data_IF_522110380810
#
_entry.id   IF_522110380810
#
_cell.length_a   1.000
_cell.length_b   1.000
_cell.length_c   1.000
_cell.angle_alpha   90.00
_cell.angle_beta   90.00
_cell.angle_gamma   90.00
#
_symmetry.space_group_name_H-M   'P 1'
#
loop_
_entity.id
_entity.type
_entity.pdbx_description
1 polymer ?
#
# COMPACT_ATOMS: atom_id res chain seq x y z
N UNK A 1 -19.25 -17.44 6.59
CA UNK A 1 -18.98 -16.10 5.51
C UNK A 1 -19.98 -15.15 5.10
N UNK A 2 -19.87 -13.43 4.82
CA UNK A 2 -20.69 -13.01 4.92
C UNK A 2 -21.17 -13.39 3.63
N UNK A 3 -22.88 -13.61 3.22
CA UNK A 3 -23.59 -13.98 2.35
C UNK A 3 -24.17 -12.63 1.86
N UNK A 4 -24.49 -11.48 2.27
CA UNK A 4 -25.37 -10.39 1.80
C UNK A 4 -24.64 -9.42 3.02
N UNK A 5 -24.89 -7.96 2.68
CA UNK A 5 -25.58 -7.44 3.33
C UNK A 5 -26.62 -6.53 3.00
N UNK A 6 -27.69 -5.86 4.09
CA UNK A 6 -28.62 -4.83 4.24
C UNK A 6 -28.36 -3.73 4.95
N UNK A 7 -28.26 -2.73 3.88
CA UNK A 7 -27.56 -1.21 5.00
C UNK A 7 -26.41 -1.52 5.34
N UNK A 8 -26.15 -1.54 6.87
CA UNK A 8 -25.09 -1.63 7.50
C UNK A 8 -24.78 -2.96 8.54
N UNK A 9 -26.02 -3.97 8.05
CA UNK A 9 -26.01 -5.12 8.89
C UNK A 9 -25.44 -6.22 8.01
N UNK A 10 -24.18 -7.03 8.63
CA UNK A 10 -24.05 -8.07 7.71
C UNK A 10 -24.97 -9.84 8.09
N UNK A 11 -25.22 -10.30 7.24
CA UNK A 11 -25.68 -11.25 7.30
C UNK A 11 -24.80 -12.51 7.11
N UNK A 12 -24.71 -13.57 7.83
CA UNK A 12 -23.50 -14.58 7.72
C UNK A 12 -24.29 -16.16 7.05
N UNK A 13 -23.75 -17.28 6.52
CA UNK A 13 -24.27 -17.73 5.87
C UNK A 13 -22.93 -19.20 6.36
N UNK A 14 -23.31 -20.48 6.18
CA UNK A 14 -22.33 -21.21 6.26
C UNK A 14 -21.64 -21.11 4.51
N UNK A 15 -20.24 -21.88 4.18
CA UNK A 15 -19.49 -21.88 3.39
C UNK A 15 -20.21 -21.94 2.24
N UNK A 16 -20.51 -23.19 2.12
CA UNK A 16 -21.53 -23.93 1.35
C UNK A 16 -22.65 -23.29 0.84
N UNK A 17 -23.17 -22.76 1.56
CA UNK A 17 -24.14 -21.70 1.19
C UNK A 17 -23.83 -20.42 0.19
N UNK A 18 -22.43 -20.52 0.48
CA UNK A 18 -22.05 -18.84 -0.68
C UNK A 18 -20.90 -19.34 -1.60
N UNK A 19 -19.70 -20.15 -1.41
CA UNK A 19 -19.71 -20.86 -2.04
C UNK A 19 -19.60 -21.98 -3.27
N UNK A 20 -19.75 -21.63 -4.70
CA UNK A 20 -20.00 -22.81 -5.37
C UNK A 20 -18.54 -24.18 -4.82
N UNK A 21 -19.45 -25.48 -5.33
CA UNK A 21 -19.27 -26.53 -4.81
C UNK A 21 -17.98 -26.94 -5.29
N UNK A 22 -17.68 -26.60 -7.26
CA UNK A 22 -15.87 -26.19 -7.66
C UNK A 22 -14.97 -26.08 -6.62
N UNK A 23 -15.33 -25.18 -5.78
CA UNK A 23 -14.18 -24.38 -5.29
C UNK A 23 -13.99 -25.54 -3.47
N UNK A 24 -15.27 -25.59 -2.95
CA UNK A 24 -15.12 -26.29 -1.76
C UNK A 24 -15.10 -27.63 -1.93
N UNK A 25 -15.37 -28.59 -2.79
CA UNK A 25 -14.74 -29.87 -2.84
C UNK A 25 -13.40 -29.62 -3.27
N UNK A 26 -12.25 -28.62 -3.64
CA UNK A 26 -11.12 -29.15 -3.72
C UNK A 26 -10.39 -29.33 -2.62
N UNK A 27 -9.58 -30.39 -3.08
CA UNK A 27 -8.25 -30.68 -1.98
C UNK A 27 -7.26 -29.43 -2.01
N UNK A 28 -7.05 -29.30 -0.07
CA UNK A 28 -5.75 -28.69 0.13
C UNK A 28 -5.00 -28.38 -1.14
N UNK A 29 -4.42 -27.73 -1.40
CA UNK A 29 -3.58 -27.61 -2.55
C UNK A 29 -1.82 -27.18 -1.74
N UNK A 30 -2.13 -26.93 -0.63
CA UNK A 30 -1.22 -27.51 0.14
C UNK A 30 -0.62 -28.73 0.94
N UNK A 31 1.22 -29.30 0.73
CA UNK A 31 0.87 -30.45 1.59
C UNK A 31 0.79 -30.87 2.57
N UNK A 32 1.61 -29.82 3.17
CA UNK A 32 1.34 -29.33 4.65
C UNK A 32 1.61 -27.75 5.19
N UNK A 33 1.18 -27.46 6.70
CA UNK A 33 1.16 -26.06 6.81
C UNK A 33 2.84 -25.55 6.37
N UNK A 34 3.55 -25.90 6.50
CA UNK A 34 4.77 -25.16 6.23
C UNK A 34 4.95 -24.89 4.47
N UNK A 35 4.74 -25.74 3.82
CA UNK A 35 4.00 -25.27 2.06
C UNK A 35 3.00 -24.00 1.78
N UNK A 36 2.00 -24.52 2.36
CA UNK A 36 1.32 -23.32 3.05
C UNK A 36 1.63 -22.04 3.19
N UNK A 37 2.42 -22.09 4.77
CA UNK A 37 3.05 -20.77 5.09
C UNK A 37 4.39 -20.04 3.89
N UNK A 38 4.87 -21.07 3.37
CA UNK A 38 5.96 -20.79 2.20
C UNK A 38 5.22 -19.44 1.40
N UNK A 39 4.25 -20.19 0.54
CA UNK A 39 3.16 -19.92 -0.13
C UNK A 39 2.73 -18.19 0.25
N UNK A 40 2.51 -18.09 1.49
CA UNK A 40 1.56 -16.93 2.29
C UNK A 40 2.79 -15.78 2.44
N UNK A 41 4.50 -16.15 2.44
CA UNK A 41 5.72 -15.32 2.83
C UNK A 41 5.79 -15.10 1.52
N UNK A 42 5.71 -15.31 0.07
CA UNK A 42 6.00 -15.41 -1.03
C UNK A 42 5.11 -14.34 -1.84
N UNK A 43 3.76 -14.72 -1.54
CA UNK A 43 2.80 -13.60 -1.98
C UNK A 43 2.77 -12.80 -1.15
N UNK A 44 3.07 -12.78 0.38
CA UNK A 44 3.59 -10.95 0.73
C UNK A 44 4.46 -10.60 0.31
N UNK A 45 5.53 -11.19 -0.09
CA UNK A 45 7.00 -10.66 -0.52
C UNK A 45 6.31 -9.88 -1.62
N UNK A 46 5.58 -10.78 -2.70
CA UNK A 46 5.54 -9.89 -4.35
C UNK A 46 4.25 -8.82 -4.35
N UNK A 47 3.47 -9.00 -3.25
CA UNK A 47 1.99 -8.30 -2.84
C UNK A 47 2.96 -6.66 -2.11
N UNK A 48 4.13 -6.90 -1.50
CA UNK A 48 4.88 -4.94 -1.26
C UNK A 48 5.89 -4.86 -2.40
N UNK A 49 6.38 -5.84 -3.01
CA UNK A 49 7.64 -5.29 -4.17
C UNK A 49 8.96 -5.95 -3.57
N UNK A 50 9.06 -5.55 -2.23
CA UNK A 50 10.35 -6.02 -1.66
C UNK A 50 10.07 -5.50 -0.01
N UNK A 51 10.78 -7.06 0.36
CA UNK A 51 10.75 -7.31 1.72
C UNK A 51 11.98 -7.34 2.06
N UNK A 52 12.38 -7.83 3.38
CA UNK A 52 13.07 -8.17 4.85
C UNK A 52 12.78 -9.04 5.07
N UNK A 53 13.83 -10.16 5.54
CA UNK A 53 13.46 -11.32 6.53
C UNK A 53 13.48 -11.16 7.58
N UNK A 54 13.59 -10.07 7.83
CA UNK A 54 13.28 -9.69 9.63
C UNK A 54 12.03 -10.04 10.22
N UNK A 55 11.82 -8.94 11.37
CA UNK A 55 10.15 -8.96 11.73
C UNK A 55 9.56 -7.54 11.37
N UNK A 56 8.84 -7.14 10.84
CA UNK A 56 7.77 -6.57 10.32
C UNK A 56 6.56 -6.48 9.91
N UNK A 57 6.24 -5.05 10.62
CA UNK A 57 4.48 -4.81 10.17
C UNK A 57 3.64 -5.54 8.59
N UNK A 58 4.61 -5.68 8.00
CA UNK A 58 4.40 -6.25 6.40
C UNK A 58 3.74 -7.91 6.50
N UNK A 59 4.31 -8.57 8.21
CA UNK A 59 3.51 -10.04 7.73
C UNK A 59 2.51 -10.13 9.18
N UNK A 60 1.92 -8.91 9.26
CA UNK A 60 0.95 -8.74 10.20
C UNK A 60 0.03 -9.55 9.53
N UNK A 61 -0.96 -10.70 10.62
CA UNK A 61 -1.89 -11.80 10.01
C UNK A 61 -1.01 -12.96 9.55
N UNK A 62 0.12 -13.00 9.75
CA UNK A 62 0.91 -14.17 9.23
C UNK A 62 1.33 -15.25 10.66
N UNK A 63 0.33 -15.67 11.49
CA UNK A 63 0.61 -16.42 12.85
C UNK A 63 1.66 -17.04 12.40
N UNK A 64 2.45 -17.28 13.84
CA UNK A 64 4.00 -18.39 13.62
C UNK A 64 5.13 -17.66 13.34
N UNK A 65 4.87 -16.76 12.08
CA UNK A 65 6.22 -16.56 11.57
C UNK A 65 7.11 -16.03 12.87
N UNK A 66 7.78 -16.36 14.08
CA UNK A 66 8.76 -15.92 14.65
C UNK A 66 10.18 -16.17 13.92
N UNK A 67 11.01 -15.49 14.51
CA UNK A 67 12.60 -15.63 13.69
C UNK A 67 12.87 -16.80 13.17
N UNK A 68 13.32 -18.21 14.08
CA UNK A 68 13.37 -19.18 13.20
C UNK A 68 12.57 -19.98 12.12
N UNK A 69 11.41 -19.61 12.41
CA UNK A 69 10.33 -20.51 11.13
C UNK A 69 10.21 -18.89 9.75
N UNK A 70 10.16 -17.82 9.94
CA UNK A 70 10.82 -17.20 9.25
C UNK A 70 12.04 -17.17 8.68
N UNK A 71 13.29 -17.52 8.90
CA UNK A 71 14.44 -17.94 8.77
C UNK A 71 13.85 -18.71 7.66
N UNK A 72 13.81 -19.78 8.12
CA UNK A 72 13.18 -21.70 7.67
C UNK A 72 12.18 -21.50 6.05
N UNK A 73 11.51 -20.35 6.05
CA UNK A 73 10.69 -20.14 5.15
C UNK A 73 11.66 -19.89 4.00
N UNK A 74 12.64 -18.62 4.73
CA UNK A 74 12.79 -17.55 3.85
C UNK A 74 14.12 -18.22 2.63
N UNK A 75 15.05 -19.19 3.36
CA UNK A 75 15.85 -20.24 3.21
C UNK A 75 15.36 -21.32 2.41
N UNK A 76 14.43 -21.94 2.69
CA UNK A 76 13.14 -22.53 1.47
C UNK A 76 13.07 -22.05 0.38
N UNK A 77 12.37 -21.10 0.34
CA UNK A 77 12.05 -19.93 -1.24
C UNK A 77 13.22 -19.90 -2.28
N UNK A 78 14.60 -18.95 -1.46
CA UNK A 78 15.35 -18.72 -2.16
C UNK A 78 15.99 -20.19 -2.75
N UNK A 79 16.15 -21.29 -1.81
CA UNK A 79 17.21 -22.52 -2.41
C UNK A 79 15.79 -22.98 -3.56
N UNK A 80 15.02 -22.69 -3.33
CA UNK A 80 13.52 -23.02 -4.67
C UNK A 80 13.59 -21.96 -6.03
N UNK A 81 14.25 -21.17 -5.55
CA UNK A 81 14.69 -19.59 -6.71
C UNK A 81 13.37 -19.08 -7.05
N UNK A 82 12.30 -19.32 -5.71
CA UNK A 82 10.76 -18.78 -5.47
C UNK A 82 10.91 -17.07 -5.38
N UNK A 83 12.23 -16.81 -4.33
CA UNK A 83 12.47 -15.00 -4.34
C UNK A 83 14.22 -15.38 -4.51
N UNK A 84 14.51 -14.05 -4.98
CA UNK A 84 15.89 -13.41 -4.61
C UNK A 84 16.43 -12.46 -4.01
N UNK A 85 17.45 -12.20 -3.22
CA UNK A 85 17.88 -11.32 -2.75
C UNK A 85 18.18 -10.02 -3.43
N UNK A 86 17.86 -8.87 -3.42
CA UNK A 86 18.00 -7.65 -4.13
C UNK A 86 18.87 -7.03 -2.96
N UNK A 87 19.95 -6.35 -3.33
CA UNK A 87 20.68 -5.05 -2.66
C UNK A 87 20.19 -3.99 -2.96
N UNK A 88 19.62 -3.22 -2.21
CA UNK A 88 19.13 -1.38 -2.12
C UNK A 88 20.17 -0.55 -1.29
N UNK A 89 20.30 0.35 -2.59
CA UNK A 89 21.74 1.56 -2.48
C UNK A 89 21.10 2.34 -0.37
N UNK A 90 22.03 1.79 0.40
CA UNK A 90 21.16 2.59 1.90
C UNK A 90 20.52 1.60 2.63
N UNK A 91 20.23 0.79 2.37
CA UNK A 91 19.68 -0.40 3.17
C UNK A 91 21.14 -1.26 3.23
N UNK A 92 21.18 -1.70 4.97
CA UNK A 92 21.75 -2.55 5.14
C UNK A 92 21.96 -4.21 4.51
N UNK A 93 20.65 -4.38 5.38
CA UNK A 93 20.13 -5.40 5.08
C UNK A 93 19.66 -5.77 3.96
N UNK A 94 19.75 -7.18 3.19
CA UNK A 94 19.35 -7.45 1.77
C UNK A 94 17.57 -7.73 2.22
N UNK A 95 17.15 -7.32 0.82
CA UNK A 95 15.54 -7.37 0.55
C UNK A 95 15.42 -8.50 -0.27
N UNK A 96 14.26 -9.03 -0.56
CA UNK A 96 13.80 -9.68 -1.17
C UNK A 96 12.56 -9.41 -2.13
N UNK A 97 12.88 -10.32 -3.47
CA UNK A 97 11.99 -10.16 -4.16
C UNK A 97 10.91 -11.34 -5.04
N UNK A 98 9.95 -11.43 -5.42
CA UNK A 98 9.44 -12.46 -5.62
C UNK A 98 10.05 -12.68 -6.78
N UNK A 99 10.87 -13.92 -7.19
CA UNK A 99 11.39 -14.13 -8.71
C UNK A 99 10.73 -13.67 -9.79
N UNK A 100 8.81 -14.50 -10.21
CA UNK A 100 8.49 -14.21 -11.03
C UNK A 100 8.18 -12.41 -11.28
N UNK A 101 8.53 -11.35 -10.64
CA UNK A 101 8.86 -9.67 -10.75
C UNK A 101 10.15 -9.63 -11.10
N UNK A 102 11.34 -10.38 -11.17
CA UNK A 102 12.69 -10.41 -11.94
C UNK A 102 12.76 -9.40 -13.21
N UNK A 103 11.95 -10.37 -14.12
CA UNK A 103 11.74 -9.07 -15.34
C UNK A 103 11.54 -7.41 -15.32
N UNK A 104 10.40 -7.87 -14.17
CA UNK A 104 9.98 -6.00 -14.40
C UNK A 104 10.99 -5.13 -14.02
N UNK A 105 11.83 -5.65 -12.58
CA UNK A 105 12.58 -5.14 -11.97
C UNK A 105 13.49 -4.91 -13.27
N UNK A 106 14.42 -6.01 -14.49
CA UNK A 106 15.44 -5.83 -15.39
C UNK A 106 15.12 -4.43 -16.15
N UNK A 107 13.80 -4.71 -16.20
CA UNK A 107 12.58 -3.69 -17.41
C UNK A 107 12.94 -2.31 -17.07
N UNK A 108 12.69 -2.44 -15.59
CA UNK A 108 12.77 -0.78 -14.82
C UNK A 108 14.17 -0.31 -15.30
N UNK A 109 15.17 -1.18 -15.02
CA UNK A 109 16.37 -0.86 -14.61
C UNK A 109 17.08 -0.30 -16.27
N UNK A 110 16.55 -1.11 -17.26
CA UNK A 110 16.87 -0.87 -18.77
C UNK A 110 17.00 0.67 -19.32
N UNK A 111 15.03 1.04 -18.71
CA UNK A 111 14.17 2.05 -19.40
C UNK A 111 15.07 3.47 -18.32
N UNK A 112 15.84 3.28 -17.08
CA UNK A 112 16.31 4.13 -16.65
C UNK A 112 15.83 5.02 -15.33
N UNK A 113 14.29 5.17 -16.30
CA UNK A 113 13.82 6.25 -15.73
C UNK A 113 12.30 5.93 -15.82
N UNK A 114 11.67 5.63 -15.43
CA UNK A 114 9.45 5.20 -15.19
C UNK A 114 9.35 6.63 -15.71
N UNK A 115 8.35 6.70 -16.78
CA UNK A 115 7.60 7.60 -17.30
C UNK A 115 6.75 8.23 -16.06
N UNK A 116 6.60 9.34 -15.16
CA UNK A 116 6.43 9.66 -13.87
C UNK A 116 4.99 10.03 -14.11
N UNK A 117 4.31 8.38 -12.83
CA UNK A 117 2.29 9.04 -13.09
C UNK A 117 2.36 9.33 -11.50
N UNK A 118 1.38 10.12 -10.98
CA UNK A 118 1.47 10.43 -10.34
C UNK A 118 -0.37 10.00 -9.47
N UNK A 119 -0.29 8.82 -8.21
CA UNK A 119 -1.38 8.53 -7.89
C UNK A 119 -1.03 8.39 -6.35
N UNK A 120 -2.75 8.78 -5.96
CA UNK A 120 -2.92 8.45 -4.38
C UNK A 120 -2.72 7.32 -3.52
N UNK A 121 -2.09 7.01 -2.39
CA UNK A 121 -1.98 5.38 -1.91
C UNK A 121 -3.11 5.55 -0.73
N UNK A 122 -3.50 4.36 -0.81
CA UNK A 122 -4.70 4.24 0.33
C UNK A 122 -3.94 3.82 1.84
N UNK A 123 -4.62 4.21 2.67
CA UNK A 123 -3.22 3.93 4.10
C UNK A 123 -3.23 2.29 4.10
N UNK A 124 -3.83 1.68 3.74
CA UNK A 124 -3.79 0.09 3.85
C UNK A 124 -3.22 -0.59 2.63
N UNK A 125 -2.79 0.24 1.48
CA UNK A 125 -2.37 -0.07 0.44
C UNK A 125 -0.66 -0.77 0.36
N UNK A 126 -0.40 -2.26 0.17
CA UNK A 126 0.36 -3.26 0.83
C UNK A 126 1.74 -2.63 0.82
N UNK A 127 1.93 -1.55 -0.21
CA UNK A 127 3.57 -0.59 -0.10
C UNK A 127 3.48 0.18 1.17
N UNK A 128 2.34 0.16 2.26
CA UNK A 128 2.80 1.30 3.03
C UNK A 128 3.00 0.03 4.24
N UNK A 129 2.64 -1.31 3.89
CA UNK A 129 2.88 -1.99 5.47
C UNK A 129 3.84 -1.83 6.36
N UNK A 130 4.71 -1.97 5.84
CA UNK A 130 5.80 -1.94 6.30
C UNK A 130 6.83 -0.29 6.82
N UNK A 131 6.80 0.71 7.37
CA UNK A 131 6.51 2.12 7.64
C UNK A 131 8.38 2.53 7.69
N UNK A 132 9.16 1.25 8.14
CA UNK A 132 10.48 1.50 8.57
C UNK A 132 11.25 1.51 6.41
N UNK A 133 10.48 0.29 6.12
CA UNK A 133 11.06 0.02 4.90
C UNK A 133 10.32 1.39 3.73
N UNK A 134 9.43 1.99 4.32
CA UNK A 134 8.94 3.37 3.37
C UNK A 134 10.36 4.82 3.78
N UNK A 135 10.40 4.36 4.77
CA UNK A 135 11.08 5.33 5.59
C UNK A 135 12.90 5.39 4.97
N UNK A 136 13.21 4.14 4.98
CA UNK A 136 14.46 3.49 4.34
C UNK A 136 15.03 4.00 2.55
N UNK A 137 13.53 3.78 2.19
CA UNK A 137 13.38 3.68 0.56
C UNK A 137 13.14 5.10 0.01
N UNK A 138 11.95 5.32 0.73
CA UNK A 138 11.59 6.52 -0.16
C UNK A 138 11.84 7.86 0.61
N UNK A 139 12.67 7.79 2.13
CA UNK A 139 12.93 9.23 3.01
C UNK A 139 11.42 9.41 3.21
N UNK A 140 10.22 8.42 3.41
CA UNK A 140 9.04 9.29 4.06
C UNK A 140 8.38 8.53 5.00
N UNK A 141 8.08 9.24 5.91
CA UNK A 141 7.19 9.04 7.53
C UNK A 141 5.92 8.84 7.11
N UNK A 142 5.29 8.01 7.78
CA UNK A 142 3.59 7.97 7.25
C UNK A 142 3.28 7.27 8.17
N UNK A 143 2.12 7.84 9.19
CA UNK A 143 1.61 7.01 10.16
C UNK A 143 -0.04 7.64 9.99
N UNK A 144 -0.89 6.75 9.81
CA UNK A 144 -2.15 6.63 9.61
C UNK A 144 -2.81 6.85 10.96
N UNK A 145 -3.37 8.34 11.05
CA UNK A 145 -3.57 8.83 12.15
C UNK A 145 -4.90 8.57 12.21
N UNK A 146 -5.77 7.99 11.63
CA UNK A 146 -6.82 7.86 11.98
C UNK A 146 -7.34 7.14 13.54
N UNK A 147 -6.61 6.75 14.23
CA UNK A 147 -6.94 6.34 15.73
C UNK A 147 -6.44 7.66 16.32
N UNK A 148 -5.71 8.15 16.30
CA UNK A 148 -4.96 9.56 16.97
C UNK A 148 -5.66 10.34 16.96
N UNK A 149 -5.87 10.82 18.72
CA UNK A 149 -6.54 11.76 19.12
C UNK A 149 -6.31 13.33 17.73
N UNK A 150 -8.22 13.79 17.64
CA UNK A 150 -7.57 15.13 16.82
C UNK A 150 -6.86 16.24 17.36
N UNK A 151 -6.82 16.68 18.22
CA UNK A 151 -5.30 17.26 18.83
C UNK A 151 -3.98 17.11 18.91
N UNK A 152 -3.68 15.84 18.36
CA UNK A 152 -2.59 15.35 18.52
C UNK A 152 -1.94 14.98 16.75
N UNK A 153 -2.75 14.79 15.96
CA UNK A 153 -2.57 14.32 14.41
C UNK A 153 -1.95 15.77 14.14
N UNK A 154 -0.36 15.16 12.85
CA UNK A 154 0.14 15.80 12.26
C UNK A 154 -0.57 16.93 11.01
N UNK A 155 -1.64 15.50 10.75
CA UNK A 155 -1.98 15.94 9.16
C UNK A 155 -3.63 15.85 8.94
N UNK A 156 -3.98 14.77 9.52
CA UNK A 156 -5.90 14.73 9.03
C UNK A 156 -6.01 13.38 9.54
N UNK A 157 -7.44 12.82 8.99
CA UNK A 157 -8.03 11.71 9.51
C UNK A 157 -7.57 10.73 8.54
N UNK A 158 -8.03 11.29 7.89
CA UNK A 158 -8.02 9.53 5.96
C UNK A 158 -7.20 10.67 5.39
N UNK A 159 -5.28 10.65 5.78
CA UNK A 159 -4.53 10.68 4.77
C UNK A 159 -3.74 9.75 3.98
N UNK A 160 -3.86 10.18 2.75
CA UNK A 160 -2.79 9.63 1.68
C UNK A 160 -1.63 10.21 1.36
N UNK A 161 -0.76 9.10 0.97
CA UNK A 161 0.54 9.45 0.64
C UNK A 161 0.63 9.54 -1.14
N UNK A 162 1.27 11.16 -2.03
CA UNK A 162 1.05 11.38 -2.93
C UNK A 162 2.74 10.87 -3.72
N UNK A 163 2.25 9.81 -4.43
CA UNK A 163 3.60 9.37 -5.47
C UNK A 163 3.47 9.89 -6.88
N UNK A 164 4.53 10.67 -6.41
CA UNK A 164 5.07 11.11 -8.20
C UNK A 164 6.51 10.41 -8.48
N UNK A 165 6.19 9.63 -9.81
CA UNK A 165 7.27 8.82 -10.22
C UNK A 165 7.40 8.01 -9.11
N UNK A 166 9.27 8.01 -8.86
CA UNK A 166 9.97 7.20 -8.37
C UNK A 166 9.52 7.92 -6.77
N UNK A 167 8.72 9.16 -6.28
CA UNK A 167 8.93 9.48 -5.20
C UNK A 167 7.55 9.93 -4.61
N UNK A 168 7.44 9.61 -3.15
CA UNK A 168 6.71 10.01 -2.04
C UNK A 168 6.83 11.78 -2.28
N UNK A 169 5.98 12.90 -2.90
CA UNK A 169 6.16 14.07 -2.67
C UNK A 169 5.02 14.72 -2.09
N UNK A 170 4.46 14.27 -1.53
CA UNK A 170 3.48 14.41 0.12
C UNK A 170 2.43 13.96 0.60
N UNK A 171 1.00 13.96 0.76
CA UNK A 171 0.27 13.73 1.28
C UNK A 171 -1.08 14.66 1.22
N UNK A 172 -2.29 13.94 0.81
CA UNK A 172 -3.30 14.57 0.77
C UNK A 172 -4.75 14.24 1.69
N UNK A 173 -5.15 14.97 2.23
CA UNK A 173 -6.53 14.73 3.42
C UNK A 173 -7.22 14.99 2.56
N UNK A 174 -8.56 13.98 2.11
CA UNK A 174 -9.90 13.77 1.09
C UNK A 174 -11.36 13.43 1.76
N UNK A 175 -11.94 14.53 1.55
CA UNK A 175 -13.49 13.51 2.15
C UNK A 175 -14.57 13.83 0.46
N UNK A 176 -14.68 12.66 0.56
CA UNK A 176 -16.35 12.76 -0.17
C UNK A 176 -17.61 12.92 -0.41
N UNK A 177 -17.74 13.90 -0.51
CA UNK A 177 -19.79 14.45 -0.55
C UNK A 177 -20.28 14.00 -1.51
N UNK A 178 -20.85 12.72 -1.49
CA UNK A 178 -21.50 12.25 -2.17
C UNK A 178 -23.01 12.70 -2.22
N UNK A 179 -23.52 13.38 -1.76
CA UNK A 179 -25.25 14.66 -1.62
C UNK A 179 -24.62 15.32 -3.13
N UNK A 180 -23.42 16.34 -3.41
CA UNK A 180 -23.12 16.77 -4.09
C UNK A 180 -22.12 16.29 -5.25
N UNK A 181 -21.89 15.11 -5.00
CA UNK A 181 -20.85 14.46 -5.73
C UNK A 181 -19.54 14.86 -6.24
N UNK A 182 -18.89 15.92 -5.18
CA UNK A 182 -17.68 16.74 -4.62
C UNK A 182 -16.60 15.83 -3.78
N UNK A 183 -15.60 15.62 -4.38
CA UNK A 183 -14.21 15.38 -3.44
C UNK A 183 -13.74 16.31 -3.19
N UNK A 184 -13.94 16.77 -2.06
CA UNK A 184 -13.18 17.61 -0.80
C UNK A 184 -11.62 17.46 -0.62
N UNK A 185 -10.92 18.23 -0.99
CA UNK A 185 -9.58 18.19 -0.93
C UNK A 185 -9.44 19.16 0.57
N UNK A 186 -9.58 18.68 1.82
CA UNK A 186 -9.31 19.03 2.90
C UNK A 186 -7.65 19.35 3.37
N UNK A 187 -6.52 19.27 3.08
CA UNK A 187 -5.38 19.09 3.21
C UNK A 187 -4.45 18.29 2.03
N UNK A 188 -3.55 19.62 1.11
CA UNK A 188 -2.39 18.74 0.73
C UNK A 188 -1.36 19.02 1.29
N UNK A 189 -0.41 18.23 1.67
CA UNK A 189 1.38 18.79 1.95
C UNK A 189 2.39 18.04 1.18
N UNK A 190 3.45 19.00 0.88
CA UNK A 190 4.55 18.93 0.39
C UNK A 190 5.36 18.68 0.86
N UNK A 191 6.12 17.55 0.72
CA UNK A 191 7.64 17.30 1.40
C UNK A 191 8.69 18.59 1.45
N UNK A 192 9.12 18.77 2.66
CA UNK A 192 10.06 19.86 2.43
C UNK A 192 11.12 20.32 1.37
N UNK A 193 11.75 19.19 0.92
CA UNK A 193 12.83 19.25 -0.18
C UNK A 193 12.03 19.00 -1.36
N UNK A 194 11.04 19.04 -1.82
CA UNK A 194 10.48 19.43 -3.09
C UNK A 194 10.01 20.98 -2.88
N UNK A 195 11.42 21.53 -4.11
CA UNK A 195 10.88 23.26 -3.83
C UNK A 195 9.27 23.09 -5.21
N UNK A 196 8.64 24.50 -4.62
CA UNK A 196 7.49 24.71 -5.24
C UNK A 196 7.36 24.32 -6.90
N UNK A 197 8.48 25.46 -7.30
CA UNK A 197 8.86 25.24 -8.52
C UNK A 197 9.44 23.65 -9.16
N UNK A 198 9.28 22.55 -8.93
CA UNK A 198 8.90 21.08 -9.30
C UNK A 198 8.02 20.40 -8.52
N UNK A 199 7.23 21.24 -7.88
CA UNK A 199 5.65 19.93 -8.10
C UNK A 199 4.79 19.90 -9.25
N UNK A 200 4.14 19.38 -9.63
CA UNK A 200 3.90 18.67 -10.69
C UNK A 200 1.84 18.98 -10.72
N UNK A 201 1.44 20.26 -10.70
CA UNK A 201 0.78 20.53 -10.04
C UNK A 201 -0.76 20.37 -11.56
N UNK A 202 -0.61 20.30 -12.27
CA UNK A 202 -1.41 19.42 -13.51
C UNK A 202 -1.52 17.73 -12.85
N UNK A 203 -0.38 17.32 -12.44
CA UNK A 203 -0.18 15.53 -12.53
C UNK A 203 -1.22 15.59 -11.38
N UNK A 204 -1.02 15.97 -10.73
CA UNK A 204 -1.68 16.25 -9.07
C UNK A 204 -3.20 16.46 -9.15
N UNK A 205 -3.30 17.58 -9.57
CA UNK A 205 -4.34 17.94 -10.40
C UNK A 205 -5.65 16.91 -11.11
N UNK A 206 -4.78 16.27 -12.55
CA UNK A 206 -5.27 15.16 -13.01
C UNK A 206 -5.49 14.24 -11.90
N UNK A 207 -4.66 13.52 -11.03
CA UNK A 207 -5.00 12.39 -10.03
C UNK A 207 -6.18 12.65 -9.25
N UNK A 208 -6.15 13.75 -8.65
CA UNK A 208 -7.41 14.21 -7.51
C UNK A 208 -8.73 14.30 -8.84
N UNK A 209 -8.57 14.62 -10.09
CA UNK A 209 -9.96 14.18 -10.80
C UNK A 209 -10.06 12.61 -10.91
N UNK A 210 -9.09 11.79 -11.29
CA UNK A 210 -9.42 10.51 -11.76
C UNK A 210 -10.30 9.82 -10.44
N UNK A 211 -9.56 10.60 -9.42
CA UNK A 211 -10.35 9.86 -8.29
C UNK A 211 -11.46 10.36 -7.77
N UNK A 212 -11.78 11.19 -8.03
CA UNK A 212 -12.86 11.72 -8.03
C UNK A 212 -13.87 11.14 -8.93
N UNK A 213 -13.37 10.99 -10.11
CA UNK A 213 -14.20 10.32 -10.58
C UNK A 213 -15.00 8.49 -10.53
N UNK A 214 -13.37 7.97 -10.11
CA UNK A 214 -13.75 6.48 -9.37
C UNK A 214 -14.69 6.27 -7.52
N UNK A 215 -14.98 7.69 -7.31
CA UNK A 215 -15.42 7.61 -6.18
C UNK A 215 -16.69 8.11 -6.46
N UNK A 216 -17.67 8.10 -7.81
CA UNK A 216 -18.66 8.87 -8.26
C UNK A 216 -18.82 10.15 -8.17
N UNK A 217 -17.39 10.96 -8.03
CA UNK A 217 -17.54 12.77 -8.35
C UNK A 217 -17.62 12.78 -9.71
N UNK A 218 -18.39 13.98 -9.74
CA UNK A 218 -18.28 14.57 -10.73
C UNK A 218 -17.05 15.89 -10.73
N UNK A 219 -16.66 16.60 -9.89
CA UNK A 219 -15.98 17.94 -9.50
C UNK A 219 -14.92 17.31 -8.43
N UNK A 220 -13.68 17.96 -7.97
CA UNK A 220 -12.90 18.05 -7.08
C UNK A 220 -12.97 19.29 -6.33
N UNK A 221 -13.03 20.10 -5.22
CA UNK A 221 -13.29 21.47 -4.87
C UNK A 221 -12.18 21.22 -3.56
N UNK A 222 -11.88 21.86 -3.19
CA UNK A 222 -10.88 22.39 -2.13
C UNK A 222 -11.81 22.91 -0.78
N UNK A 223 -12.09 22.69 0.00
CA UNK A 223 -12.67 22.69 1.44
C UNK A 223 -12.41 24.51 1.72
N UNK A 224 -13.76 24.96 1.84
CA UNK A 224 -13.65 26.39 2.52
C UNK A 224 -13.64 26.46 3.77
N UNK A 225 -13.96 26.11 4.67
CA UNK A 225 -14.00 25.93 6.18
C UNK A 225 -12.86 24.82 6.65
N UNK A 226 -11.90 25.48 6.79
CA UNK A 226 -10.71 24.86 7.71
C UNK A 226 -9.39 24.47 6.98
N UNK A 227 -8.54 25.96 6.74
CA UNK A 227 -7.35 26.07 7.02
C UNK A 227 -6.78 25.30 5.29
N UNK A 228 -6.77 26.11 4.59
CA UNK A 228 -5.70 25.95 3.05
C UNK A 228 -4.52 26.48 3.61
N UNK A 229 -3.37 25.69 4.25
CA UNK A 229 -2.00 26.01 3.64
C UNK A 229 -1.38 24.81 2.72
N UNK A 230 -0.82 25.18 1.69
CA UNK A 230 -0.19 24.74 1.31
C UNK A 230 1.11 24.48 2.04
N UNK A 231 1.42 23.46 3.14
CA UNK A 231 2.24 23.74 4.36
C UNK A 231 3.58 22.87 3.75
N UNK A 232 4.44 23.21 3.23
CA UNK A 232 6.08 22.54 2.76
C UNK A 232 6.05 21.91 4.98
N UNK A 233 5.63 21.07 5.22
CA UNK A 233 5.85 20.67 6.51
C UNK A 233 7.48 19.70 6.89
#
# INVERSE_FOLDING_TARGET
MIHHKKNAVKYYALAEKVLPEEILGQADPFPDDFAFECWRVERRIGAVGLLWARPSDAFLGIHGLRGERRRLIFDALTAQGRICPVQVEGVEEPLYLAAAQLPALHAAREEGHLRPRTELLAPLDNLLWDRELIRRIFDFDYKWEVYTPVRERRYGYYVLPLLHGERLIGRAELRRDAKNGILHVLGLWYEKDLPAARIPHRAVEACLERLARFNGCGAVALAKDGGFAEKQI
#
